data_IF_437174350579
#
_entry.id   IF_437174350579
#
_cell.length_a   1.000
_cell.length_b   1.000
_cell.length_c   1.000
_cell.angle_alpha   90.00
_cell.angle_beta   90.00
_cell.angle_gamma   90.00
#
_symmetry.space_group_name_H-M   'P 1'
#
loop_
_entity.id
_entity.type
_entity.pdbx_description
1 polymer ?
#
# COMPACT_ATOMS: atom_id res chain seq x y z
N UNK A 1 -6.30 -17.13 7.51
CA UNK A 1 -6.60 -17.04 5.89
C UNK A 1 -5.60 -16.87 4.67
N UNK A 2 -4.77 -16.81 3.55
CA UNK A 2 -3.86 -16.81 2.99
C UNK A 2 -3.83 -14.97 2.45
N UNK A 3 -2.52 -13.80 3.42
CA UNK A 3 -2.65 -12.88 2.81
C UNK A 3 -2.87 -13.25 1.15
N UNK A 4 -3.46 -12.94 0.17
CA UNK A 4 -3.03 -13.09 -1.13
C UNK A 4 -2.55 -11.05 -1.47
N UNK A 5 -2.59 -10.13 -0.99
CA UNK A 5 -2.12 -9.12 -1.20
C UNK A 5 -0.25 -9.07 -1.21
N UNK A 6 -0.04 -10.14 -0.46
CA UNK A 6 1.83 -9.47 -0.35
C UNK A 6 2.23 -9.93 -1.91
N UNK A 7 2.97 -8.58 -1.69
CA UNK A 7 3.89 -8.29 -3.46
C UNK A 7 3.34 -8.07 -4.44
N UNK A 8 1.93 -7.93 -4.63
CA UNK A 8 1.00 -7.83 -5.53
C UNK A 8 1.59 -5.77 -5.63
N UNK A 9 0.91 -5.78 -7.08
CA UNK A 9 0.83 -5.03 -7.63
C UNK A 9 0.28 -3.47 -7.46
N UNK A 10 0.65 -2.67 -6.25
CA UNK A 10 0.41 -1.77 -5.87
C UNK A 10 0.80 -0.06 -6.39
N UNK A 11 -0.38 0.66 -6.84
CA UNK A 11 -0.30 2.10 -7.37
C UNK A 11 -0.75 3.01 -6.35
N UNK A 12 -0.30 4.49 -6.38
CA UNK A 12 -1.30 5.56 -5.63
C UNK A 12 -1.45 7.05 -6.44
N UNK A 13 -2.14 7.76 -6.00
CA UNK A 13 -2.65 8.38 -6.96
C UNK A 13 -1.69 9.30 -7.36
N UNK A 14 -0.24 10.25 -6.46
CA UNK A 14 0.50 10.57 -6.48
C UNK A 14 1.56 9.95 -4.93
N UNK A 15 3.14 10.41 -4.98
CA UNK A 15 3.95 9.66 -3.93
C UNK A 15 4.09 10.73 -3.30
N UNK A 16 4.64 10.62 -2.09
CA UNK A 16 5.56 11.78 -1.31
C UNK A 16 6.91 11.90 -1.24
N UNK A 17 7.80 12.87 -1.79
CA UNK A 17 9.32 13.16 -2.30
C UNK A 17 9.92 12.21 -1.22
N UNK A 18 9.92 11.21 -1.52
CA UNK A 18 10.70 10.33 -0.48
C UNK A 18 10.94 8.51 -0.90
N UNK A 19 11.94 8.04 -1.17
CA UNK A 19 11.64 6.26 -2.02
C UNK A 19 11.28 5.59 -0.62
N UNK A 20 10.29 6.02 0.55
CA UNK A 20 10.27 5.51 2.11
C UNK A 20 8.97 5.10 1.74
N UNK A 21 8.14 5.76 0.84
CA UNK A 21 6.77 6.38 0.63
C UNK A 21 5.67 5.36 -0.51
N UNK A 22 6.34 4.61 -0.83
CA UNK A 22 5.72 3.58 -1.79
C UNK A 22 4.96 2.96 -1.73
N UNK A 23 3.84 2.91 -2.89
CA UNK A 23 2.14 2.51 -2.91
C UNK A 23 2.73 1.12 -2.51
N UNK A 24 3.54 0.32 -2.83
CA UNK A 24 4.16 -1.00 -2.15
C UNK A 24 4.84 -1.23 -1.35
N UNK A 25 4.60 -0.43 -0.19
CA UNK A 25 5.37 -0.70 1.16
C UNK A 25 3.44 -1.28 2.07
N UNK A 26 2.51 -1.05 1.60
CA UNK A 26 1.20 -1.59 2.01
C UNK A 26 1.35 -3.30 1.91
N UNK A 27 1.83 -3.77 0.92
CA UNK A 27 2.27 -5.06 0.62
C UNK A 27 3.40 -5.66 0.49
N UNK A 28 4.25 -5.09 1.63
CA UNK A 28 5.37 -5.31 1.61
C UNK A 28 5.66 -6.72 2.73
N UNK A 29 4.50 -7.16 3.50
CA UNK A 29 4.28 -8.24 4.70
C UNK A 29 4.70 -7.43 6.10
N UNK A 30 5.43 -6.08 5.97
CA UNK A 30 5.45 -5.34 7.20
C UNK A 30 4.18 -4.60 7.86
N UNK A 31 4.31 -5.08 9.02
CA UNK A 31 2.85 -4.10 9.28
C UNK A 31 3.21 -2.81 10.52
N UNK A 32 4.33 -2.51 10.64
CA UNK A 32 5.19 -1.53 11.37
C UNK A 32 4.05 -0.16 10.78
N UNK A 33 3.80 0.88 11.57
CA UNK A 33 2.53 1.92 11.31
C UNK A 33 4.14 3.39 11.62
N UNK A 34 5.41 3.05 11.77
CA UNK A 34 6.53 4.12 12.14
C UNK A 34 6.50 4.51 10.63
N UNK A 35 6.63 5.39 10.32
CA UNK A 35 6.63 5.85 8.95
C UNK A 35 8.39 5.79 8.77
N UNK A 36 9.10 5.88 9.64
CA UNK A 36 11.03 5.47 9.90
C UNK A 36 11.08 4.02 9.52
N UNK A 37 10.20 3.17 9.70
CA UNK A 37 11.11 1.58 9.54
C UNK A 37 10.66 1.48 7.70
N UNK A 38 10.36 2.69 6.94
CA UNK A 38 9.97 2.74 5.14
C UNK A 38 9.24 1.64 4.69
N UNK A 39 8.10 1.21 5.88
CA UNK A 39 6.94 0.20 5.83
C UNK A 39 5.51 0.73 5.77
N UNK A 40 5.47 1.94 5.64
CA UNK A 40 4.33 2.59 5.26
C UNK A 40 4.56 2.95 3.62
N UNK A 41 2.89 3.70 3.10
CA UNK A 41 2.42 4.44 2.22
C UNK A 41 2.47 5.67 2.85
N UNK A 42 2.61 7.10 1.10
CA UNK A 42 2.18 8.34 1.68
C UNK A 42 1.93 8.80 0.56
N UNK A 43 1.22 9.42 0.15
CA UNK A 43 0.86 10.81 -1.38
C UNK A 43 1.39 11.92 -0.64
N UNK A 44 1.45 12.29 -2.38
CA UNK A 44 2.30 13.92 -1.90
C UNK A 44 1.48 14.90 -0.80
N UNK A 45 1.92 15.63 -0.34
CA UNK A 45 1.60 16.68 0.46
C UNK A 45 0.24 17.52 -0.78
N UNK A 46 -0.44 17.68 -0.37
CA UNK A 46 -1.59 18.60 -1.18
C UNK A 46 -2.58 17.73 -2.06
N UNK A 47 -2.15 16.29 -2.11
CA UNK A 47 -2.88 15.41 -3.33
C UNK A 47 -4.69 15.74 -2.62
N UNK A 48 -5.50 16.66 -3.40
CA UNK A 48 -6.67 16.99 -3.18
C UNK A 48 -7.88 15.26 -3.06
N UNK A 49 -6.99 14.54 -3.73
CA UNK A 49 -7.90 12.83 -4.07
C UNK A 49 -6.96 11.89 -4.00
N UNK A 50 -6.62 11.69 -2.48
CA UNK A 50 -5.30 10.01 -2.55
C UNK A 50 -6.28 9.44 -2.40
N UNK A 51 -5.52 8.64 -3.56
CA UNK A 51 -6.09 7.21 -3.77
C UNK A 51 -4.61 6.02 -3.69
N UNK A 52 -4.99 4.56 -3.18
CA UNK A 52 -4.34 3.86 -3.08
C UNK A 52 -4.78 2.54 -3.73
N UNK A 53 -4.22 1.94 -4.90
CA UNK A 53 -4.95 0.83 -5.50
C UNK A 53 -4.23 -0.40 -5.39
N UNK A 54 -4.78 -1.51 -5.47
CA UNK A 54 -4.33 -2.98 -5.30
C UNK A 54 -4.62 -3.59 -6.89
N UNK A 55 -3.22 -4.19 -7.89
CA UNK A 55 -3.92 -4.71 -8.85
C UNK A 55 -3.87 -6.00 -9.07
N UNK A 56 -4.74 -7.17 -9.15
CA UNK A 56 -4.42 -8.70 -9.10
C UNK A 56 -4.76 -9.19 -10.53
N UNK A 57 -3.55 -9.97 -10.99
CA UNK A 57 -3.04 -10.41 -12.43
C UNK A 57 -4.32 -11.28 -12.65
N UNK A 58 -5.36 -11.48 -11.97
CA UNK A 58 -6.14 -12.75 -12.46
C UNK A 58 -7.96 -12.05 -11.36
N UNK A 59 -8.85 -12.04 -11.26
CA UNK A 59 -9.96 -12.14 -10.79
C UNK A 59 -9.69 -13.16 -9.48
N UNK A 60 -9.72 -12.39 -8.06
CA UNK A 60 -9.26 -13.27 -6.65
C UNK A 60 -10.88 -13.20 -6.23
N UNK A 61 -11.00 -14.29 -5.01
CA UNK A 61 -12.54 -14.22 -4.51
C UNK A 61 -11.73 -13.56 -3.08
N UNK A 62 -11.89 -12.47 -2.56
CA UNK A 62 -11.91 -11.59 -1.36
C UNK A 62 -12.65 -11.87 -0.53
N UNK A 63 -12.14 -12.43 1.12
CA UNK A 63 -13.02 -12.71 1.98
C UNK A 63 -13.20 -11.96 3.25
N UNK A 64 -11.81 -10.76 3.52
CA UNK A 64 -10.97 -9.95 4.36
C UNK A 64 -10.53 -8.95 3.72
N UNK A 65 -10.28 -8.02 4.38
CA UNK A 65 -9.50 -6.77 4.67
C UNK A 65 -8.96 -6.12 6.06
N UNK A 66 -7.68 -6.32 5.49
CA UNK A 66 -7.37 -5.53 7.24
C UNK A 66 -6.15 -4.35 6.50
N UNK A 67 -6.43 -3.69 7.21
CA UNK A 67 -5.70 -1.96 7.66
C UNK A 67 -4.82 -2.25 8.35
N UNK A 68 -3.42 -1.76 8.21
CA UNK A 68 -2.43 -1.20 9.37
C UNK A 68 -2.37 0.42 9.30
N UNK A 69 -1.88 1.07 9.92
CA UNK A 69 -1.25 2.64 10.10
C UNK A 69 0.16 2.51 9.71
#
# INVERSE_FOLDING_TARGET
>A
GRNIALKQNASQSSTYNSDSSRASNAVDGNTSGDFKDNSCTHTAEGDRTPLWNLTFSRPQFIQRYILYN
#
